data_IF_852437753991
#
_entry.id   IF_852437753991
#
_cell.length_a   1.000
_cell.length_b   1.000
_cell.length_c   1.000
_cell.angle_alpha   90.00
_cell.angle_beta   90.00
_cell.angle_gamma   90.00
#
_symmetry.space_group_name_H-M   'P 1'
#
loop_
_entity.id
_entity.type
_entity.pdbx_description
1 polymer ?
#
# COMPACT_ATOMS: atom_id res chain seq x y z
N UNK A 1 -42.80 71.22 50.83
CA UNK A 1 -43.25 69.88 50.98
C UNK A 1 -41.90 69.22 50.78
N UNK A 2 -40.72 69.16 51.38
CA UNK A 2 -40.37 68.15 52.33
C UNK A 2 -40.44 66.62 51.70
N UNK A 3 -39.36 65.56 51.58
CA UNK A 3 -38.07 65.86 52.29
C UNK A 3 -37.40 64.46 51.68
N UNK A 4 -35.94 64.43 52.27
CA UNK A 4 -35.10 63.52 51.72
C UNK A 4 -35.48 61.78 51.15
N UNK A 5 -34.35 61.66 50.85
CA UNK A 5 -32.81 61.40 50.38
C UNK A 5 -31.72 60.95 49.61
N UNK A 6 -30.27 60.74 49.62
CA UNK A 6 -29.75 60.10 48.86
C UNK A 6 -29.14 58.69 48.96
N UNK A 7 -28.38 57.80 48.06
CA UNK A 7 -27.27 57.18 47.75
C UNK A 7 -27.56 56.07 46.45
N UNK A 8 -26.26 55.90 45.92
CA UNK A 8 -25.35 55.06 46.21
C UNK A 8 -25.57 53.82 46.21
N UNK A 9 -24.76 52.44 45.37
CA UNK A 9 -23.48 52.55 44.33
C UNK A 9 -23.18 50.94 44.27
N UNK A 10 -22.90 50.38 43.06
CA UNK A 10 -21.87 49.60 42.69
C UNK A 10 -22.51 47.88 42.94
N UNK A 11 -22.64 46.92 41.84
CA UNK A 11 -21.98 45.72 41.77
C UNK A 11 -22.20 44.54 42.74
N UNK A 12 -22.66 43.67 41.49
CA UNK A 12 -22.51 42.33 41.81
C UNK A 12 -23.16 41.60 40.75
N UNK A 13 -22.14 41.14 39.69
CA UNK A 13 -21.25 40.38 39.39
C UNK A 13 -21.97 38.91 39.75
N UNK A 14 -21.92 38.06 38.31
CA UNK A 14 -22.10 36.84 38.20
C UNK A 14 -23.23 35.66 38.56
N UNK A 15 -24.47 34.93 38.03
CA UNK A 15 -24.48 33.41 37.44
C UNK A 15 -25.33 33.24 37.15
N UNK A 16 -25.15 32.01 36.03
CA UNK A 16 -25.80 30.98 35.09
C UNK A 16 -26.25 31.50 34.10
N UNK A 17 -26.20 30.98 33.17
CA UNK A 17 -25.40 29.66 32.66
C UNK A 17 -25.29 29.10 31.01
N UNK A 18 -24.29 29.56 30.38
CA UNK A 18 -24.27 28.58 28.95
C UNK A 18 -24.05 27.30 29.29
N UNK A 19 -24.69 26.14 28.93
CA UNK A 19 -24.36 25.21 28.91
C UNK A 19 -23.80 25.02 27.69
N UNK A 20 -22.61 24.85 27.56
CA UNK A 20 -21.50 23.94 26.89
C UNK A 20 -21.96 22.56 27.11
N UNK A 21 -22.36 22.09 26.04
CA UNK A 21 -23.44 20.51 25.77
C UNK A 21 -21.15 19.84 25.98
N UNK A 22 -20.76 19.51 26.70
CA UNK A 22 -19.89 18.74 26.58
C UNK A 22 -19.96 17.12 26.13
N UNK A 23 -20.47 16.96 25.41
CA UNK A 23 -20.28 15.48 24.85
C UNK A 23 -18.86 14.83 25.00
N UNK A 24 -19.05 14.02 26.05
CA UNK A 24 -17.84 13.22 25.83
C UNK A 24 -17.38 12.26 24.59
N UNK A 25 -16.46 13.50 23.56
CA UNK A 25 -15.66 12.53 22.69
C UNK A 25 -15.07 11.35 23.28
N UNK A 26 -15.43 9.98 22.78
CA UNK A 26 -15.12 8.86 23.38
C UNK A 26 -13.48 8.73 22.84
N UNK A 27 -12.33 9.32 23.26
CA UNK A 27 -11.52 8.99 22.65
C UNK A 27 -11.23 7.41 23.58
N UNK A 28 -12.02 6.40 22.95
CA UNK A 28 -11.53 5.21 22.81
C UNK A 28 -9.48 5.05 22.51
N UNK A 29 -9.19 4.75 22.94
CA UNK A 29 -7.59 4.33 22.55
C UNK A 29 -7.75 3.22 21.22
N UNK A 30 -6.83 3.47 20.06
CA UNK A 30 -6.95 2.39 18.91
C UNK A 30 -6.57 1.06 19.71
N UNK A 31 -6.91 0.18 19.36
CA UNK A 31 -6.66 -1.39 19.88
C UNK A 31 -5.08 -1.43 19.89
N UNK A 32 -4.56 -2.13 20.97
CA UNK A 32 -2.84 -2.21 20.36
C UNK A 32 -2.69 -3.45 19.25
N UNK A 33 -2.42 -3.48 17.77
CA UNK A 33 -1.88 -4.66 17.31
C UNK A 33 -0.58 -4.67 17.01
N UNK A 34 -0.15 -5.94 18.05
CA UNK A 34 1.26 -6.02 18.02
C UNK A 34 1.85 -6.22 16.50
N UNK A 35 0.92 -7.11 15.48
CA UNK A 35 1.34 -7.62 14.00
C UNK A 35 2.04 -5.97 12.94
N UNK A 36 0.85 -4.71 13.89
CA UNK A 36 1.15 -3.57 12.78
C UNK A 36 1.05 -2.51 14.01
N UNK A 37 2.23 -2.48 14.88
CA UNK A 37 2.45 -1.46 15.94
C UNK A 37 2.48 0.31 15.44
N UNK A 38 2.96 0.29 14.53
CA UNK A 38 2.72 2.23 14.13
C UNK A 38 0.85 2.29 13.11
N UNK A 39 0.26 0.94 12.90
CA UNK A 39 -1.03 1.09 11.86
C UNK A 39 -0.53 1.87 10.42
N UNK A 40 0.42 1.12 10.40
CA UNK A 40 0.80 1.28 8.68
C UNK A 40 -0.28 0.99 7.89
N UNK A 41 -1.34 0.49 8.05
CA UNK A 41 -2.49 -0.16 7.35
C UNK A 41 -3.32 1.27 6.70
N UNK A 42 -3.39 2.16 7.69
CA UNK A 42 -4.11 3.61 8.07
C UNK A 42 -3.13 4.79 7.04
N UNK A 43 -2.24 4.38 7.09
CA UNK A 43 -1.24 5.25 5.75
C UNK A 43 -1.26 4.61 4.47
N UNK A 44 -1.69 3.26 4.29
CA UNK A 44 -2.08 3.51 2.75
C UNK A 44 -3.03 3.15 2.29
N UNK A 45 -3.09 4.06 0.74
CA UNK A 45 -4.53 4.09 0.25
C UNK A 45 -5.23 2.86 -0.04
N UNK A 46 -6.21 2.98 -0.34
CA UNK A 46 -7.33 1.48 -0.67
C UNK A 46 -6.56 0.48 -2.06
N UNK A 47 -6.20 1.56 -2.96
CA UNK A 47 -5.50 0.56 -4.01
C UNK A 47 -4.67 -0.19 -3.59
N UNK A 48 -3.44 0.23 -2.51
CA UNK A 48 -2.25 -0.35 -1.77
C UNK A 48 -2.61 -1.19 -1.15
N UNK A 49 -3.53 -1.21 -0.61
CA UNK A 49 -4.14 -2.30 0.58
C UNK A 49 -4.85 -3.63 -0.24
N UNK A 50 -5.64 -3.33 -1.32
CA UNK A 50 -6.32 -4.46 -2.74
C UNK A 50 -5.04 -4.96 -3.07
N UNK A 51 -4.10 -3.66 -3.92
CA UNK A 51 -2.88 -4.31 -4.51
C UNK A 51 -2.63 -5.63 -3.30
N UNK A 52 -1.76 -4.96 -2.20
CA UNK A 52 -1.28 -5.95 -1.40
C UNK A 52 -1.72 -7.39 -0.80
N UNK A 53 -2.94 -7.20 -0.91
CA UNK A 53 -3.99 -8.78 -0.08
C UNK A 53 -4.37 -9.54 -1.55
N UNK A 54 -4.58 -8.68 -2.69
CA UNK A 54 -4.48 -9.46 -3.89
C UNK A 54 -2.77 -10.37 -3.87
N UNK A 55 -2.15 -9.63 -4.13
CA UNK A 55 -0.81 -10.28 -3.90
C UNK A 55 -0.71 -11.28 -3.00
N UNK A 56 -0.68 -11.05 -1.63
CA UNK A 56 -0.40 -12.11 -0.81
C UNK A 56 -1.38 -12.93 -0.98
N UNK A 57 -2.66 -13.11 -1.39
CA UNK A 57 -3.34 -14.43 -1.84
C UNK A 57 -3.05 -15.43 -2.84
N UNK A 58 -2.30 -14.48 -3.75
CA UNK A 58 -1.34 -15.84 -4.80
C UNK A 58 -0.25 -16.46 -4.13
N UNK A 59 0.25 -15.28 -3.25
CA UNK A 59 1.50 -15.94 -2.59
C UNK A 59 1.33 -17.25 -1.72
N UNK A 60 0.47 -16.95 -1.17
CA UNK A 60 -0.36 -18.03 -0.25
C UNK A 60 -0.64 -19.32 -1.15
N UNK A 61 -1.56 -19.57 -2.22
CA UNK A 61 -2.52 -20.12 -2.82
C UNK A 61 -1.43 -20.73 -3.79
N UNK A 62 -0.62 -20.07 -4.62
CA UNK A 62 0.24 -20.27 -5.96
C UNK A 62 2.08 -20.54 -5.19
N UNK A 63 2.60 -19.64 -4.45
CA UNK A 63 4.04 -19.70 -4.24
C UNK A 63 4.29 -20.40 -3.20
N UNK A 64 3.55 -20.74 -1.95
CA UNK A 64 3.47 -21.47 -0.75
C UNK A 64 3.93 -22.93 -0.51
N UNK A 65 2.70 -23.35 -1.69
CA UNK A 65 2.86 -25.03 -2.16
C UNK A 65 4.07 -25.10 -2.95
N UNK A 66 5.01 -24.64 -3.32
CA UNK A 66 5.94 -24.73 -4.28
C UNK A 66 6.82 -24.84 -3.61
N UNK A 67 7.63 -23.67 -2.83
CA UNK A 67 8.84 -23.66 -2.26
C UNK A 67 9.78 -24.38 -1.52
N UNK A 68 9.08 -25.31 -0.78
CA UNK A 68 9.57 -26.12 0.14
C UNK A 68 10.25 -27.49 -1.01
N UNK A 69 10.08 -27.80 -2.14
CA UNK A 69 10.78 -28.30 -2.92
C UNK A 69 11.50 -28.14 -3.89
N UNK A 70 11.38 -26.69 -4.46
CA UNK A 70 11.62 -26.22 -5.49
C UNK A 70 12.95 -25.01 -4.77
N UNK A 71 12.97 -24.78 -3.71
CA UNK A 71 14.71 -24.80 -2.58
C UNK A 71 15.16 -25.83 -2.65
N UNK A 72 14.54 -26.97 -2.09
CA UNK A 72 15.38 -28.26 -1.73
C UNK A 72 16.26 -28.85 -2.77
N UNK A 73 15.78 -29.02 -3.94
CA UNK A 73 15.81 -29.39 -5.24
C UNK A 73 16.69 -28.32 -6.49
N UNK A 74 16.79 -27.39 -5.81
CA UNK A 74 17.90 -26.25 -6.45
C UNK A 74 16.89 -25.48 -8.23
N UNK A 75 15.51 -25.96 -7.72
CA UNK A 75 14.31 -25.83 -9.20
C UNK A 75 13.45 -24.43 -9.06
N UNK A 76 13.50 -23.34 -10.31
CA UNK A 76 12.75 -22.58 -10.37
C UNK A 76 11.94 -22.54 -11.12
N UNK A 77 10.56 -22.91 -11.14
CA UNK A 77 9.54 -23.34 -11.96
C UNK A 77 9.23 -21.67 -12.92
N UNK A 78 9.32 -21.87 -14.02
CA UNK A 78 9.25 -20.74 -14.85
C UNK A 78 8.01 -20.13 -15.06
N UNK A 79 7.31 -21.36 -15.10
CA UNK A 79 5.44 -20.72 -14.90
C UNK A 79 5.07 -19.61 -13.78
N UNK A 80 5.71 -19.57 -12.66
CA UNK A 80 5.72 -18.74 -11.72
C UNK A 80 5.88 -16.70 -12.66
N UNK A 81 6.83 -16.40 -13.22
CA UNK A 81 7.23 -15.01 -13.93
C UNK A 81 5.57 -15.04 -14.70
N UNK A 82 5.31 -15.84 -15.89
CA UNK A 82 4.08 -16.19 -16.42
C UNK A 82 3.02 -15.69 -15.57
N UNK A 83 2.46 -16.29 -14.49
CA UNK A 83 1.38 -15.99 -13.43
C UNK A 83 1.53 -14.63 -12.66
N UNK A 84 2.94 -14.25 -12.52
CA UNK A 84 3.18 -13.20 -12.40
C UNK A 84 2.92 -11.94 -13.04
N UNK A 85 2.92 -12.34 -14.26
CA UNK A 85 2.61 -11.34 -15.69
C UNK A 85 1.10 -11.03 -15.71
N UNK A 86 0.83 -12.57 -15.66
CA UNK A 86 -0.98 -12.41 -15.53
C UNK A 86 -1.36 -11.48 -14.47
N UNK A 87 -0.93 -11.72 -13.07
CA UNK A 87 -1.47 -10.46 -11.75
C UNK A 87 -0.66 -8.96 -12.37
N UNK A 88 -0.33 -8.84 -13.70
CA UNK A 88 0.29 -7.23 -13.60
C UNK A 88 1.42 -7.08 -12.54
N UNK A 89 2.10 -7.81 -11.94
CA UNK A 89 3.00 -7.24 -10.78
C UNK A 89 4.49 -7.06 -11.37
N UNK A 90 4.58 -7.45 -12.21
CA UNK A 90 5.45 -7.10 -13.48
C UNK A 90 5.76 -5.67 -13.96
N UNK A 91 6.79 -5.31 -13.57
CA UNK A 91 6.88 -4.04 -14.43
C UNK A 91 5.76 -2.58 -14.19
N UNK A 92 5.24 -3.09 -12.59
CA UNK A 92 4.38 -2.70 -12.31
C UNK A 92 3.98 -1.11 -11.92
N UNK A 93 4.91 -0.36 -11.81
CA UNK A 93 5.36 1.03 -11.96
C UNK A 93 5.60 1.83 -13.34
N UNK A 94 5.80 1.02 -14.15
CA UNK A 94 5.68 1.97 -15.74
C UNK A 94 4.19 2.00 -16.13
N UNK A 95 4.22 3.41 -16.69
CA UNK A 95 2.98 3.58 -17.10
C UNK A 95 2.53 3.63 -18.53
N UNK A 96 1.73 2.81 -19.25
CA UNK A 96 1.58 2.23 -20.38
C UNK A 96 2.23 1.15 -20.70
N UNK A 97 1.96 0.55 -22.21
CA UNK A 97 2.33 -0.44 -22.76
C UNK A 97 1.64 -1.67 -21.85
N UNK A 98 0.52 -1.94 -21.90
CA UNK A 98 0.14 -2.77 -20.75
C UNK A 98 -0.16 -2.75 -19.14
N UNK A 99 1.11 -2.14 -18.82
CA UNK A 99 1.75 -2.10 -16.93
C UNK A 99 0.72 -1.20 -16.40
N UNK A 100 -0.16 -1.63 -15.80
CA UNK A 100 -0.95 -0.96 -14.07
C UNK A 100 -0.32 0.68 -13.76
N UNK A 101 0.93 0.96 -14.02
CA UNK A 101 1.26 2.17 -13.63
C UNK A 101 1.45 2.58 -12.00
N UNK A 102 1.14 1.56 -11.36
CA UNK A 102 1.19 1.48 -9.84
C UNK A 102 2.16 2.48 -8.62
N UNK A 103 1.76 2.76 -7.57
CA UNK A 103 2.81 3.90 -6.72
C UNK A 103 4.21 2.96 -6.40
N UNK A 104 5.22 3.47 -6.01
CA UNK A 104 6.24 2.41 -5.34
C UNK A 104 5.95 2.50 -4.33
N UNK A 105 5.28 2.72 -3.31
CA UNK A 105 4.82 2.05 -2.30
C UNK A 105 4.11 0.96 -2.71
N UNK A 106 2.94 0.99 -3.37
CA UNK A 106 2.33 -0.66 -3.88
C UNK A 106 3.48 -1.87 -4.30
N UNK A 107 4.23 -1.31 -5.12
CA UNK A 107 5.65 -1.82 -5.43
C UNK A 107 6.12 -2.85 -4.41
N UNK A 108 6.62 -1.54 -2.71
CA UNK A 108 7.20 -1.88 -2.32
C UNK A 108 6.48 -3.23 -1.20
N UNK A 109 4.86 -2.91 -1.44
CA UNK A 109 4.07 -3.76 -0.96
C UNK A 109 3.95 -5.37 -1.50
N UNK A 110 4.11 -5.26 -2.37
CA UNK A 110 3.84 -6.74 -3.61
C UNK A 110 5.18 -7.15 -3.40
N UNK A 111 6.23 -6.38 -3.59
CA UNK A 111 7.89 -7.25 -3.36
C UNK A 111 7.93 -7.93 -1.98
N UNK A 112 7.33 -6.92 -0.47
CA UNK A 112 7.21 -7.58 0.47
C UNK A 112 6.57 -9.04 0.59
N UNK A 113 5.50 -8.81 -0.36
CA UNK A 113 4.19 -10.27 0.02
C UNK A 113 4.98 -11.60 -0.64
N UNK A 114 5.57 -11.53 -1.48
CA UNK A 114 6.74 -12.31 -2.38
C UNK A 114 7.72 -13.01 -1.43
N UNK A 115 8.43 -11.81 -0.97
CA UNK A 115 9.55 -12.32 0.16
C UNK A 115 8.97 -13.03 1.07
N UNK A 116 7.64 -12.67 1.46
CA UNK A 116 6.95 -13.55 2.92
C UNK A 116 7.44 -15.43 2.42
N UNK A 117 7.45 -15.46 1.19
CA UNK A 117 7.21 -16.95 0.48
C UNK A 117 8.56 -17.02 -0.09
N UNK A 118 9.72 -16.45 -0.76
CA UNK A 118 10.77 -16.46 -0.53
C UNK A 118 11.72 -15.21 -1.85
N UNK A 119 12.95 -15.13 -0.77
CA UNK A 119 13.53 -14.37 -1.59
C UNK A 119 14.25 -14.09 -3.38
N UNK A 120 13.84 -15.58 -3.51
CA UNK A 120 14.51 -15.95 -4.87
C UNK A 120 13.14 -15.61 -5.56
N UNK A 121 12.08 -15.64 -5.37
CA UNK A 121 10.72 -15.56 -6.43
C UNK A 121 10.77 -14.09 -6.49
N UNK A 122 10.93 -13.44 -5.10
CA UNK A 122 11.21 -11.38 -5.44
C UNK A 122 12.94 -11.26 -6.18
N UNK A 123 13.43 -12.00 -6.28
CA UNK A 123 14.83 -11.42 -7.16
C UNK A 123 14.35 -11.58 -8.47
N UNK A 124 13.76 -12.55 -8.94
CA UNK A 124 13.34 -13.13 -10.31
C UNK A 124 12.35 -11.86 -10.86
N UNK A 125 11.25 -11.38 -9.80
CA UNK A 125 10.27 -10.34 -9.96
C UNK A 125 11.07 -8.88 -10.43
N UNK A 126 12.27 -8.73 -9.43
CA UNK A 126 12.90 -7.67 -9.52
C UNK A 126 13.46 -7.35 -10.53
N UNK A 127 14.62 -8.34 -10.94
CA UNK A 127 15.47 -8.48 -11.95
C UNK A 127 14.78 -7.98 -13.09
N UNK A 128 13.33 -8.84 -13.18
CA UNK A 128 12.16 -8.24 -14.91
C UNK A 128 11.76 -6.98 -14.74
N UNK A 129 11.49 -6.52 -13.60
CA UNK A 129 10.37 -5.22 -13.45
C UNK A 129 11.76 -4.26 -13.31
N UNK A 130 12.56 -4.00 -12.14
CA UNK A 130 13.57 -3.36 -12.10
C UNK A 130 15.24 -2.77 -12.85
N UNK A 131 15.28 -4.27 -13.57
CA UNK A 131 16.98 -4.28 -14.16
C UNK A 131 16.37 -4.77 -15.64
N UNK A 132 15.28 -4.82 -16.22
CA UNK A 132 15.10 -5.17 -17.11
C UNK A 132 14.38 -4.27 -18.15
N UNK A 133 13.15 -4.00 -17.48
CA UNK A 133 11.66 -3.37 -18.07
C UNK A 133 12.11 -2.11 -17.97
N UNK A 134 12.59 -1.23 -16.38
CA UNK A 134 12.68 -0.30 -16.00
C UNK A 134 13.60 0.72 -16.82
N UNK A 135 14.79 -0.01 -17.24
CA UNK A 135 15.84 0.93 -17.98
C UNK A 135 15.43 0.43 -19.54
N UNK A 136 15.00 -0.21 -20.12
CA UNK A 136 13.96 0.07 -21.00
C UNK A 136 12.92 1.07 -21.75
N UNK A 137 12.29 1.15 -20.25
CA UNK A 137 11.05 2.85 -20.35
C UNK A 137 11.70 4.08 -20.13
N UNK A 138 13.08 3.52 -19.37
CA UNK A 138 13.82 4.96 -18.85
C UNK A 138 14.59 5.24 -19.76
N UNK A 139 15.50 4.93 -20.65
CA UNK A 139 16.32 4.93 -21.65
C UNK A 139 16.49 4.14 -22.63
N UNK A 140 15.48 3.42 -23.12
CA UNK A 140 15.57 2.68 -24.38
C UNK A 140 15.09 3.92 -25.31
N UNK A 141 14.78 3.97 -26.63
CA UNK A 141 13.84 4.75 -28.03
C UNK A 141 12.50 4.26 -27.86
N UNK A 142 11.61 5.10 -28.32
CA UNK A 142 10.09 4.55 -28.23
C UNK A 142 10.17 3.14 -29.23
N UNK A 143 10.75 2.37 -30.27
CA UNK A 143 11.19 1.62 -30.86
C UNK A 143 11.12 0.88 -29.93
N UNK A 144 11.99 0.56 -28.56
CA UNK A 144 12.28 -0.75 -28.32
C UNK A 144 11.74 -0.69 -26.82
N UNK A 145 10.56 0.48 -26.61
CA UNK A 145 9.93 0.52 -25.13
C UNK A 145 8.20 -0.57 -26.44
N UNK A 146 7.79 0.06 -27.19
CA UNK A 146 7.19 -0.85 -28.11
C UNK A 146 6.79 -1.53 -28.54
N UNK A 147 8.34 -2.34 -28.65
CA UNK A 147 8.83 -3.64 -29.09
C UNK A 147 8.75 -5.03 -27.80
N UNK A 148 9.10 -4.11 -26.82
CA UNK A 148 9.60 -4.93 -25.78
C UNK A 148 8.84 -5.05 -24.15
N UNK A 149 8.46 -3.83 -23.85
CA UNK A 149 7.56 -3.77 -23.05
C UNK A 149 6.18 -4.79 -22.37
N UNK A 150 5.61 -4.61 -23.76
CA UNK A 150 4.17 -5.23 -23.62
C UNK A 150 4.69 -7.18 -23.08
N UNK A 151 5.38 -7.28 -24.38
CA UNK A 151 5.35 -8.73 -24.10
C UNK A 151 6.36 -9.32 -22.65
N UNK A 152 7.17 -8.21 -21.98
CA UNK A 152 8.03 -8.38 -20.80
C UNK A 152 6.81 -8.17 -19.27
N UNK A 153 5.99 -7.19 -19.43
CA UNK A 153 5.12 -7.21 -18.56
C UNK A 153 3.84 -8.42 -18.98
N UNK A 154 3.41 -8.57 -19.87
CA UNK A 154 2.76 -9.60 -19.74
C UNK A 154 3.22 -11.08 -20.27
N UNK A 155 4.05 -11.74 -19.69
CA UNK A 155 4.94 -12.95 -19.99
C UNK A 155 3.79 -14.11 -20.56
N UNK A 156 3.79 -14.04 -21.95
CA UNK A 156 2.77 -14.97 -22.70
C UNK A 156 3.73 -16.12 -22.85
N UNK A 157 3.05 -17.56 -22.34
CA UNK A 157 3.86 -18.76 -22.49
C UNK A 157 4.04 -18.95 -24.38
N UNK A 158 4.68 -18.72 -25.04
CA UNK A 158 5.29 -19.25 -26.53
C UNK A 158 5.84 -20.52 -26.19
#
# INVERSE_FOLDING_TARGET
>A
LTRIIFSRSLAKFIRHGRQFSSTPSSTSRPEFNFKDVLDLNSQLTEEEQIVRDQVRQYCQEKLMPRILMANRNEHFDKSILAEMGALGVLGCTIKGYGCPGVSSVAYGLITREVERIDSGYRSAMSVQSSLVMHPIYAYGSEKQKEKYLPDLGIVSIM
#
